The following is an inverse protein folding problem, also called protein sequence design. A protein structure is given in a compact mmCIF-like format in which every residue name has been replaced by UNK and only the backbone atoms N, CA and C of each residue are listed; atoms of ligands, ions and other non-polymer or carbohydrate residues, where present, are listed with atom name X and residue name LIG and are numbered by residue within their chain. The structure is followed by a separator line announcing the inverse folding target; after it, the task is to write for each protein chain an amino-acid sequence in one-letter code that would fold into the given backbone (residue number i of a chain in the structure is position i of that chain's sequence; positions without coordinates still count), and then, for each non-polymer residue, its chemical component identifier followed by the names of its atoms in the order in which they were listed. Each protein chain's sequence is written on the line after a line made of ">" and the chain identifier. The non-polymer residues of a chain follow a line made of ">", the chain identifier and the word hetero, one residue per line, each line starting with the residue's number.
data_IF_784913880109
#
_entry.id   IF_784913880109
#
_cell.length_a   1.000
_cell.length_b   1.000
_cell.length_c   1.000
_cell.angle_alpha   90.00
_cell.angle_beta   90.00
_cell.angle_gamma   90.00
#
_symmetry.space_group_name_H-M   'P 1'
#
loop_
_entity.id
_entity.type
_entity.pdbx_description
1 polymer ?
#
# COMPACT_ATOMS: atom_id res chain seq x y z
N UNK A 1 -25.92 -20.20 -21.47
CA UNK A 1 -25.53 -19.33 -20.20
C UNK A 1 -24.11 -18.62 -21.05
N UNK A 2 -24.15 -17.43 -21.39
CA UNK A 2 -23.11 -16.66 -21.71
C UNK A 2 -23.62 -15.50 -21.47
N UNK A 3 -23.46 -15.12 -20.47
CA UNK A 3 -24.14 -13.48 -19.90
C UNK A 3 -23.34 -12.77 -18.92
N UNK A 4 -22.07 -13.12 -18.45
CA UNK A 4 -21.46 -13.09 -17.42
C UNK A 4 -20.21 -12.49 -17.43
N UNK A 5 -19.52 -12.11 -18.94
CA UNK A 5 -18.54 -11.68 -19.14
C UNK A 5 -18.89 -10.26 -19.85
N UNK A 6 -19.99 -9.69 -19.55
CA UNK A 6 -19.78 -8.29 -20.11
C UNK A 6 -19.75 -7.02 -19.19
N UNK A 7 -19.91 -7.38 -17.79
CA UNK A 7 -20.23 -6.00 -16.63
C UNK A 7 -18.86 -5.40 -16.42
N UNK A 8 -17.55 -5.91 -17.12
CA UNK A 8 -16.62 -4.93 -16.65
C UNK A 8 -15.47 -4.77 -17.76
N UNK A 9 -15.78 -6.15 -18.80
CA UNK A 9 -15.53 -5.61 -20.15
C UNK A 9 -15.68 -3.84 -20.98
N UNK A 10 -16.30 -3.21 -20.45
CA UNK A 10 -16.58 -2.13 -21.05
C UNK A 10 -15.69 -1.22 -20.45
N UNK A 11 -14.89 -0.96 -20.57
CA UNK A 11 -13.97 0.48 -20.62
C UNK A 11 -15.21 1.80 -20.22
N UNK A 12 -16.28 1.87 -21.10
CA UNK A 12 -17.03 2.86 -20.98
C UNK A 12 -17.96 3.32 -19.76
N UNK A 13 -18.52 2.49 -18.72
CA UNK A 13 -18.88 3.14 -17.24
C UNK A 13 -18.10 4.30 -17.10
N UNK A 14 -16.94 4.35 -16.86
CA UNK A 14 -15.89 5.52 -16.08
C UNK A 14 -15.37 6.51 -16.78
N UNK A 15 -15.49 6.89 -18.10
CA UNK A 15 -14.94 7.73 -18.63
C UNK A 15 -15.79 8.87 -19.01
N UNK A 16 -16.88 9.17 -18.81
CA UNK A 16 -17.67 9.85 -18.44
C UNK A 16 -18.29 10.46 -17.76
N UNK A 17 -18.61 11.76 -17.10
CA UNK A 17 -19.21 12.36 -16.35
C UNK A 17 -20.62 12.00 -16.05
N UNK A 18 -21.04 11.47 -16.89
CA UNK A 18 -22.80 11.02 -17.41
C UNK A 18 -22.85 9.67 -16.08
N UNK A 19 -21.77 9.21 -15.92
CA UNK A 19 -21.95 7.33 -15.61
C UNK A 19 -21.13 7.07 -14.11
N UNK A 20 -20.20 8.39 -13.43
CA UNK A 20 -20.45 8.21 -12.57
C UNK A 20 -20.72 8.46 -11.05
N UNK A 21 -22.09 9.12 -11.12
CA UNK A 21 -22.92 9.15 -10.39
C UNK A 21 -23.68 7.71 -10.07
N UNK A 22 -23.43 6.79 -10.84
CA UNK A 22 -23.75 5.55 -10.89
C UNK A 22 -23.55 4.62 -9.74
N UNK A 23 -21.97 4.83 -9.33
CA UNK A 23 -21.49 4.61 -8.37
C UNK A 23 -22.21 4.72 -6.89
N UNK A 24 -22.17 6.22 -6.84
CA UNK A 24 -22.45 6.50 -5.73
C UNK A 24 -23.99 6.20 -5.57
N UNK A 25 -24.46 5.81 -5.85
CA UNK A 25 -26.49 5.59 -6.25
C UNK A 25 -26.58 3.94 -6.12
N UNK A 26 -25.85 3.39 -6.67
CA UNK A 26 -26.15 2.24 -6.95
C UNK A 26 -25.15 1.07 -6.62
N UNK A 27 -25.53 0.49 -5.41
CA UNK A 27 -24.81 -0.49 -4.98
C UNK A 27 -23.89 -1.28 -5.62
N UNK A 28 -24.65 -2.37 -6.49
CA UNK A 28 -24.09 -3.40 -7.77
C UNK A 28 -22.52 -2.55 -8.48
N UNK A 29 -22.84 -1.39 -8.87
CA UNK A 29 -21.42 -0.13 -9.81
C UNK A 29 -20.46 -0.41 -8.16
N UNK A 30 -20.91 0.47 -7.15
CA UNK A 30 -19.99 0.70 -5.96
C UNK A 30 -19.54 -0.66 -5.40
N UNK A 31 -19.99 -1.57 -5.30
CA UNK A 31 -19.50 -3.20 -5.16
C UNK A 31 -18.38 -3.55 -6.02
N UNK A 32 -18.61 -3.11 -7.28
CA UNK A 32 -18.41 -3.73 -8.32
C UNK A 32 -17.12 -3.08 -8.66
N UNK A 33 -17.24 -1.28 -8.40
CA UNK A 33 -15.70 -0.78 -8.82
C UNK A 33 -14.87 -1.23 -7.86
N UNK A 34 -15.21 -1.24 -6.60
CA UNK A 34 -14.00 -1.92 -5.28
C UNK A 34 -13.83 -3.46 -5.76
N UNK A 35 -14.29 -4.24 -6.05
CA UNK A 35 -13.74 -5.55 -6.65
C UNK A 35 -12.82 -5.27 -7.96
N UNK A 36 -13.31 -4.60 -8.93
CA UNK A 36 -12.58 -4.23 -9.76
C UNK A 36 -11.01 -3.92 -9.67
N UNK A 37 -11.35 -2.78 -8.62
CA UNK A 37 -10.00 -1.87 -8.12
C UNK A 37 -9.07 -3.34 -7.83
N UNK A 38 -9.79 -3.88 -6.89
CA UNK A 38 -8.71 -5.06 -6.10
C UNK A 38 -8.12 -5.70 -6.99
N UNK A 39 -8.55 -6.26 -8.53
CA UNK A 39 -7.86 -7.56 -9.01
C UNK A 39 -7.20 -6.65 -10.20
N UNK A 40 -7.81 -5.25 -10.72
CA UNK A 40 -7.37 -4.54 -11.83
C UNK A 40 -6.55 -3.50 -12.11
N UNK A 41 -6.53 -3.20 -10.72
CA UNK A 41 -5.97 -1.49 -10.55
C UNK A 41 -4.09 -1.20 -10.66
N UNK A 42 -4.07 -0.39 -10.97
CA UNK A 42 -2.67 -0.27 -11.22
C UNK A 42 -1.39 -0.90 -10.13
N UNK A 43 -2.74 -0.63 -9.23
CA UNK A 43 -1.53 -1.40 -8.04
C UNK A 43 -1.52 -3.04 -7.92
N UNK A 44 -2.01 -3.59 -9.21
CA UNK A 44 -2.21 -5.06 -9.09
C UNK A 44 -3.22 -5.53 -8.80
N UNK A 45 -3.13 -7.24 -8.73
CA UNK A 45 -4.33 -8.10 -7.82
C UNK A 45 -3.39 -8.05 -6.12
N UNK A 46 -5.14 -7.02 -5.19
CA UNK A 46 -4.32 -7.50 -4.24
C UNK A 46 -4.59 -8.64 -3.25
N UNK A 47 -5.42 -9.68 -3.82
CA UNK A 47 -5.59 -10.53 -3.34
C UNK A 47 -4.42 -11.81 -2.76
N UNK A 48 -2.76 -11.87 -3.31
CA UNK A 48 -2.04 -12.35 -2.90
C UNK A 48 -1.10 -11.73 -1.57
N UNK A 49 -1.51 -10.56 -1.66
CA UNK A 49 -1.03 -9.53 -0.13
C UNK A 49 -1.92 -10.01 0.84
N UNK A 50 -3.49 -9.99 0.65
CA UNK A 50 -4.04 -9.68 1.57
C UNK A 50 -4.42 -11.44 2.06
N UNK A 51 -4.38 -12.43 1.28
CA UNK A 51 -4.41 -13.81 2.24
C UNK A 51 -3.11 -14.38 2.82
N UNK A 52 -1.67 -13.17 2.96
CA UNK A 52 -0.61 -13.87 3.38
C UNK A 52 -1.04 -12.54 4.83
N UNK A 53 -1.92 -12.11 5.11
CA UNK A 53 -2.03 -11.11 6.24
C UNK A 53 -0.56 -9.69 5.99
N UNK A 54 -0.92 -9.55 4.85
CA UNK A 54 -0.08 -8.34 4.69
C UNK A 54 -1.11 -6.91 4.38
N UNK A 55 -1.20 -6.30 5.49
CA UNK A 55 -1.86 -5.44 5.28
C UNK A 55 -0.97 -4.28 5.38
N UNK A 56 0.40 -4.19 5.63
CA UNK A 56 1.22 -3.13 5.16
C UNK A 56 1.44 -2.57 3.42
N UNK A 57 1.04 -4.02 2.80
CA UNK A 57 1.21 -4.28 1.08
C UNK A 57 0.05 -3.08 0.94
N UNK A 58 -1.03 -4.20 1.10
CA UNK A 58 -2.51 -3.62 0.94
C UNK A 58 -2.82 -2.25 1.26
N UNK A 59 -2.55 -1.28 2.44
CA UNK A 59 -2.65 -0.16 2.57
C UNK A 59 -1.65 0.65 1.53
N UNK A 60 -0.56 0.31 1.37
CA UNK A 60 0.22 0.82 0.46
C UNK A 60 0.10 1.07 -0.70
N UNK A 61 -0.30 -0.40 -1.37
CA UNK A 61 -0.31 -0.45 -2.91
C UNK A 61 -2.17 0.50 -3.32
N UNK A 62 -2.97 0.32 -2.11
CA UNK A 62 -4.68 1.18 -2.71
C UNK A 62 -4.09 3.03 -2.22
N UNK A 63 -2.90 3.80 -1.34
CA UNK A 63 -3.17 4.74 -1.03
C UNK A 63 -1.81 4.92 -1.26
N UNK A 64 -1.21 4.60 -1.92
CA UNK A 64 0.46 4.80 -2.34
C UNK A 64 1.12 5.43 -0.67
N UNK A 65 0.71 5.08 0.25
CA UNK A 65 1.60 5.41 1.39
C UNK A 65 0.69 5.09 2.74
N UNK A 66 1.17 5.06 3.91
CA UNK A 66 0.08 4.85 5.26
C UNK A 66 -0.60 6.06 5.95
N UNK A 67 -1.50 6.87 5.17
CA UNK A 67 -2.35 7.65 5.68
C UNK A 67 -3.67 6.70 5.98
N UNK A 68 -4.01 6.57 7.51
CA UNK A 68 -4.84 6.23 7.55
C UNK A 68 -4.90 5.02 8.23
N UNK A 69 -3.27 4.43 8.25
CA UNK A 69 -2.98 2.94 8.34
C UNK A 69 -3.73 2.12 9.29
N UNK A 70 -3.73 3.24 10.57
CA UNK A 70 -3.78 2.64 12.17
C UNK A 70 -5.54 2.09 11.96
N UNK A 71 -6.37 3.34 11.68
CA UNK A 71 -7.72 2.82 11.12
C UNK A 71 -8.07 1.37 10.69
N UNK A 72 -7.57 1.64 9.33
CA UNK A 72 -7.50 0.54 8.80
C UNK A 72 -7.32 -0.84 9.03
N UNK A 73 -6.21 -0.72 10.04
CA UNK A 73 -5.90 -1.96 11.08
C UNK A 73 -7.01 -2.03 11.82
N UNK A 74 -7.38 -1.06 12.81
CA UNK A 74 -9.12 -1.49 13.62
C UNK A 74 -10.16 -1.72 12.51
N UNK A 75 -10.39 -1.68 11.37
CA UNK A 75 -11.19 -1.93 10.69
C UNK A 75 -11.08 -3.30 10.63
N UNK A 76 -9.94 -3.88 10.16
CA UNK A 76 -9.42 -5.11 9.79
C UNK A 76 -9.70 -5.85 10.87
N UNK A 77 -9.20 -5.98 12.02
CA UNK A 77 -9.47 -6.08 13.34
C UNK A 77 -10.80 -6.66 13.70
N UNK A 78 -11.66 -5.76 13.50
CA UNK A 78 -12.90 -5.98 13.68
C UNK A 78 -13.82 -6.36 12.74
N UNK A 79 -13.32 -6.49 11.16
CA UNK A 79 -13.71 -7.74 10.46
C UNK A 79 -13.29 -8.86 10.55
N UNK A 80 -12.03 -9.38 11.68
CA UNK A 80 -11.80 -10.74 11.72
C UNK A 80 -12.72 -11.39 12.50
N UNK A 81 -12.95 -10.09 13.61
CA UNK A 81 -14.10 -10.75 14.90
C UNK A 81 -15.27 -10.94 14.20
N UNK A 82 -15.64 -9.75 13.27
CA UNK A 82 -17.51 -9.92 12.89
C UNK A 82 -17.60 -10.79 12.15
N UNK A 83 -16.71 -11.68 10.89
CA UNK A 83 -16.60 -12.86 10.54
C UNK A 83 -16.41 -14.18 10.84
N UNK A 84 -16.11 -14.30 12.40
CA UNK A 84 -15.47 -15.09 12.60
C UNK A 84 -14.11 -16.12 12.60
N UNK A 85 -13.01 -15.53 11.68
CA UNK A 85 -12.28 -15.88 10.67
C UNK A 85 -11.30 -17.20 11.89
N UNK A 86 -11.42 -16.54 12.96
CA UNK A 86 -10.63 -17.66 13.37
C UNK A 86 -10.93 -18.55 13.66
N UNK A 87 -12.16 -19.18 13.18
CA UNK A 87 -13.06 -20.16 13.48
C UNK A 87 -13.04 -21.31 12.24
N UNK A 88 -12.74 -20.32 11.20
CA UNK A 88 -12.78 -21.09 10.09
C UNK A 88 -11.79 -22.25 10.03
N UNK A 89 -12.03 -23.49 10.02
CA UNK A 89 -11.50 -24.89 9.40
C UNK A 89 -10.46 -24.77 8.18
N UNK A 90 -10.47 -23.89 7.16
CA UNK A 90 -10.04 -23.95 6.13
C UNK A 90 -8.67 -23.47 5.95
N UNK A 91 -8.39 -22.61 6.97
CA UNK A 91 -7.45 -21.31 6.68
C UNK A 91 -6.27 -22.05 7.26
N UNK A 92 -4.85 -21.30 6.56
CA UNK A 92 -3.74 -21.80 6.99
C UNK A 92 -3.96 -21.19 8.72
N UNK A 93 -3.45 -21.68 9.11
CA UNK A 93 -3.33 -21.79 10.79
C UNK A 93 -2.12 -20.50 11.37
N UNK A 94 -0.99 -20.95 9.92
CA UNK A 94 -0.11 -19.78 10.42
C UNK A 94 -0.66 -18.05 10.67
N UNK A 95 -1.32 -18.21 9.16
CA UNK A 95 -2.43 -17.07 9.22
C UNK A 95 -3.38 -16.68 10.44
N UNK A 96 -4.08 -18.16 10.95
CA UNK A 96 -4.90 -17.71 11.98
C UNK A 96 -3.92 -17.04 13.37
N UNK A 97 -3.27 -17.96 13.34
CA UNK A 97 -2.48 -17.57 14.73
C UNK A 97 -1.62 -15.64 14.44
N UNK A 98 -1.92 -15.73 13.44
CA UNK A 98 -1.44 -13.97 13.31
C UNK A 98 -2.27 -12.84 12.83
N UNK A 99 -3.65 -13.09 12.62
CA UNK A 99 -4.67 -12.11 12.54
C UNK A 99 -5.05 -11.29 13.88
N UNK A 100 -4.71 -11.47 14.92
CA UNK A 100 -4.47 -10.29 15.63
C UNK A 100 -3.18 -9.26 15.63
N UNK A 101 -2.35 -9.39 14.47
CA UNK A 101 -1.92 -8.62 14.30
C UNK A 101 -1.52 -8.31 12.98
N UNK A 102 -0.71 -7.74 12.27
CA UNK A 102 -0.53 -8.01 10.20
C UNK A 102 0.79 -8.22 10.24
N UNK A 103 1.32 -9.00 8.79
CA UNK A 103 2.73 -9.38 8.80
C UNK A 103 3.77 -8.61 8.56
N UNK A 104 4.69 -8.85 10.13
CA UNK A 104 6.02 -7.69 10.29
C UNK A 104 6.13 -7.37 8.76
N UNK A 105 6.70 -6.08 9.10
CA UNK A 105 7.44 -5.40 7.69
C UNK A 105 8.62 -6.17 7.34
N UNK A 106 9.71 -6.78 7.67
CA UNK A 106 10.41 -7.28 7.23
C UNK A 106 9.69 -8.64 6.16
N UNK A 107 8.65 -8.83 6.30
CA UNK A 107 8.27 -9.90 5.35
C UNK A 107 6.74 -9.25 4.79
N UNK A 108 6.77 -8.12 4.28
CA UNK A 108 5.64 -7.41 3.99
C UNK A 108 6.43 -7.78 1.94
N UNK A 109 5.69 -7.71 1.29
CA UNK A 109 5.77 -7.09 -0.06
C UNK A 109 6.46 -5.90 -0.32
N UNK A 110 6.15 -5.24 0.26
CA UNK A 110 6.76 -3.90 0.26
C UNK A 110 8.37 -3.68 0.78
N UNK A 111 8.85 -4.52 1.81
CA UNK A 111 10.23 -4.63 2.25
C UNK A 111 10.88 -5.16 0.94
N UNK A 112 10.78 -5.86 0.19
CA UNK A 112 11.13 -6.82 -0.76
C UNK A 112 11.34 -5.47 -2.30
N UNK A 113 10.25 -4.98 -2.52
CA UNK A 113 9.68 -4.64 -3.89
C UNK A 113 9.47 -3.13 -3.93
N UNK A 114 9.26 -2.54 -2.41
CA UNK A 114 9.15 -1.44 -3.37
C UNK A 114 9.68 0.06 -2.32
N UNK A 115 10.60 0.30 -2.79
CA UNK A 115 11.82 1.23 -2.30
C UNK A 115 10.98 2.57 -2.00
N UNK A 116 9.52 3.26 -2.66
CA UNK A 116 9.34 4.28 -2.42
C UNK A 116 8.20 4.15 -1.23
N UNK A 117 7.83 2.86 -1.04
CA UNK A 117 7.11 2.70 0.45
C UNK A 117 8.13 2.07 1.43
N UNK A 118 8.93 1.35 1.39
CA UNK A 118 9.83 1.47 2.33
C UNK A 118 10.38 2.90 3.18
N UNK A 119 10.78 3.72 2.16
CA UNK A 119 11.02 5.07 3.03
C UNK A 119 9.90 5.59 3.35
N UNK A 120 8.28 5.48 2.95
CA UNK A 120 6.89 5.37 3.69
C UNK A 120 7.45 5.19 4.73
N UNK A 121 7.64 3.98 4.99
CA UNK A 121 7.42 3.55 6.46
C UNK A 121 8.43 3.97 7.49
N UNK A 122 9.15 4.08 7.43
CA UNK A 122 10.18 4.99 7.86
C UNK A 122 9.87 6.75 8.42
N UNK A 123 8.94 6.96 7.07
CA UNK A 123 8.86 8.31 7.67
C UNK A 123 7.38 8.57 8.39
N UNK A 124 6.19 7.28 8.40
CA UNK A 124 4.69 7.74 8.86
C UNK A 124 5.13 6.95 10.36
N UNK A 125 6.29 6.20 10.47
CA UNK A 125 6.47 6.02 11.84
C UNK A 125 7.49 6.74 12.42
N UNK A 126 8.16 7.61 11.95
CA UNK A 126 9.24 8.59 12.74
C UNK A 126 8.23 9.46 13.89
N UNK A 127 8.86 9.42 15.02
CA UNK A 127 8.32 10.12 15.86
C UNK A 127 8.57 11.55 16.00
N UNK A 128 9.20 12.10 15.30
CA UNK A 128 10.22 13.47 15.00
C UNK A 128 9.48 14.17 13.97
N UNK A 129 8.44 12.74 13.04
CA UNK A 129 8.12 12.99 11.61
C UNK A 129 6.67 13.87 11.97
N UNK A 130 6.09 14.62 11.00
CA UNK A 130 4.74 15.30 10.94
C UNK A 130 3.23 14.41 10.22
N UNK A 131 3.96 13.08 9.76
CA UNK A 131 3.28 11.97 8.65
C UNK A 131 2.01 11.60 9.91
N UNK A 132 1.05 11.64 9.60
CA UNK A 132 -0.12 11.24 10.38
C UNK A 132 -0.78 9.67 9.64
N UNK A 133 -1.53 8.89 10.74
CA UNK A 133 -2.65 7.97 9.89
C UNK A 133 -1.55 6.70 10.61
N UNK A 134 -0.05 6.80 11.03
CA UNK A 134 0.12 5.70 12.05
C UNK A 134 1.04 6.25 13.09
N UNK A 135 1.18 5.61 14.04
CA UNK A 135 1.20 5.63 15.10
C UNK A 135 2.94 5.05 15.08
N UNK A 136 3.39 6.23 15.91
CA UNK A 136 4.70 6.89 16.11
C UNK A 136 5.32 5.75 16.82
N UNK A 137 6.71 4.93 16.10
CA UNK A 137 7.38 4.04 16.74
C UNK A 137 8.63 4.07 15.92
N UNK A 138 9.93 4.65 17.05
CA UNK A 138 11.20 4.28 16.13
C UNK A 138 11.57 3.11 15.69
N UNK A 139 11.72 1.91 17.03
CA UNK A 139 12.08 0.76 15.92
C UNK A 139 11.75 0.57 14.17
N UNK A 140 10.06 0.95 13.99
CA UNK A 140 9.34 0.78 12.79
C UNK A 140 10.04 1.85 11.63
N UNK A 141 10.10 3.22 12.81
CA UNK A 141 10.75 4.40 11.44
C UNK A 141 12.39 3.65 11.05
N UNK A 142 13.18 3.13 12.26
CA UNK A 142 14.15 2.86 11.45
C UNK A 142 14.69 1.29 10.57
N UNK A 143 13.58 0.71 11.12
CA UNK A 143 13.46 -0.47 10.01
C UNK A 143 13.09 -0.09 8.52
N UNK A 144 12.06 0.94 8.20
CA UNK A 144 12.02 1.64 7.44
C UNK A 144 13.05 2.71 6.76
N UNK A 145 13.50 3.32 7.23
CA UNK A 145 14.97 4.12 6.70
C UNK A 145 16.21 3.19 6.18
N UNK A 146 16.56 2.09 7.31
CA UNK A 146 17.50 1.44 6.84
C UNK A 146 17.26 0.62 5.45
N UNK A 147 16.09 -0.28 5.45
CA UNK A 147 16.01 -0.95 4.45
C UNK A 147 15.94 -0.02 2.97
N UNK A 148 15.32 1.25 3.49
CA UNK A 148 15.16 2.06 1.86
C UNK A 148 16.86 2.40 1.68
N UNK A 149 17.45 2.77 2.47
CA UNK A 149 19.00 3.29 2.03
C UNK A 149 19.85 1.98 1.53
N UNK A 150 19.41 0.84 1.94
CA UNK A 150 20.00 -0.73 1.95
C UNK A 150 19.66 -0.22 -0.16
N UNK A 151 18.53 -0.63 -0.31
CA UNK A 151 18.18 -0.72 -1.77
C UNK A 151 18.59 0.28 -2.44
N UNK A 152 18.64 1.54 -1.78
CA UNK A 152 18.90 2.92 -2.77
C UNK A 152 20.51 2.23 -3.57
N UNK A 153 21.36 1.92 -2.57
CA UNK A 153 22.80 1.64 -3.13
C UNK A 153 23.10 1.54 -4.39
N UNK A 154 22.29 0.42 -4.99
CA UNK A 154 22.15 -0.12 -6.14
C UNK A 154 21.57 0.39 -7.18
N UNK A 155 20.90 1.88 -7.31
CA UNK A 155 19.72 1.97 -8.21
C UNK A 155 20.12 3.89 -7.89
N UNK A 156 20.31 4.25 -9.87
CA UNK A 156 19.94 5.20 -10.41
C UNK A 156 19.53 6.43 -9.84
N UNK A 157 17.70 5.66 -9.87
CA UNK A 157 16.33 6.20 -9.75
C UNK A 157 15.34 5.14 -8.59
N UNK A 158 15.94 5.74 -7.26
CA UNK A 158 15.03 4.52 -6.64
C UNK A 158 13.93 4.84 -5.98
N UNK A 159 13.00 5.62 -6.57
CA UNK A 159 12.15 6.04 -6.61
C UNK A 159 11.21 6.00 -8.21
N UNK A 160 12.11 5.80 -9.08
CA UNK A 160 11.76 5.38 -10.93
C UNK A 160 11.80 7.03 -11.35
N UNK A 161 11.77 6.84 -12.87
CA UNK A 161 12.07 7.87 -13.62
C UNK A 161 10.98 8.27 -14.62
N UNK A 162 11.05 9.55 -14.47
CA UNK A 162 10.11 9.96 -16.33
C UNK A 162 10.82 10.12 -17.05
N UNK A 163 10.49 10.46 -18.41
CA UNK A 163 11.49 11.56 -19.10
C UNK A 163 10.51 12.78 -19.61
N UNK A 164 11.60 13.94 -20.07
CA UNK A 164 11.81 15.08 -20.06
C UNK A 164 10.91 15.00 -21.74
N UNK A 165 10.38 16.23 -21.85
CA UNK A 165 10.15 16.71 -23.28
C UNK A 165 11.44 16.31 -24.24
N UNK A 166 12.68 16.04 -23.81
CA UNK A 166 13.80 16.38 -24.67
C UNK A 166 14.66 14.86 -24.52
N UNK A 167 13.45 14.01 -24.30
CA UNK A 167 14.22 12.29 -24.13
C UNK A 167 14.84 11.95 -22.45
N UNK A 168 15.65 12.72 -21.68
CA UNK A 168 16.41 12.50 -20.62
C UNK A 168 15.37 11.98 -19.15
N UNK A 169 15.72 10.87 -18.54
CA UNK A 169 15.69 10.99 -17.79
C UNK A 169 15.46 11.78 -16.24
N UNK A 170 14.54 11.74 -15.74
CA UNK A 170 14.15 12.82 -15.22
C UNK A 170 13.54 11.96 -13.69
N UNK A 171 14.23 12.02 -12.14
CA UNK A 171 14.22 11.06 -11.41
C UNK A 171 12.21 11.40 -10.99
N UNK A 172 11.86 10.44 -10.19
CA UNK A 172 10.12 11.01 -9.95
C UNK A 172 10.77 11.51 -8.12
N UNK A 173 8.99 11.82 -7.93
CA UNK A 173 9.14 12.32 -6.17
C UNK A 173 8.43 10.89 -5.63
N UNK A 174 8.88 10.86 -4.55
CA UNK A 174 7.50 10.09 -3.29
C UNK A 174 7.43 11.06 -2.40
N UNK A 175 6.38 11.09 -1.88
CA UNK A 175 6.02 11.99 0.04
C UNK A 175 6.38 13.07 -0.19
N UNK A 176 6.54 13.88 -1.99
CA UNK A 176 7.32 15.49 -1.70
C UNK A 176 9.03 15.51 -1.81
N UNK A 177 9.66 14.10 -1.60
CA UNK A 177 10.84 14.12 -1.77
C UNK A 177 11.53 13.44 -2.69
N UNK A 178 12.95 14.23 -3.23
CA UNK A 178 13.27 13.37 -4.22
C UNK A 178 14.48 12.60 -3.47
N UNK A 179 14.75 11.61 -4.50
CA UNK A 179 15.73 10.42 -3.85
C UNK A 179 16.72 11.29 -3.52
N UNK A 180 17.43 12.04 -3.44
CA UNK A 180 18.68 12.45 -2.69
C UNK A 180 18.15 13.18 -1.39
N UNK A 181 17.04 14.22 -1.37
CA UNK A 181 16.56 14.37 -0.06
C UNK A 181 15.97 13.46 0.81
N UNK A 182 15.12 12.66 0.06
CA UNK A 182 14.91 11.49 0.97
C UNK A 182 15.87 10.45 1.64
N UNK A 183 17.33 10.27 0.66
CA UNK A 183 18.09 9.58 1.19
C UNK A 183 18.82 10.63 2.75
N UNK A 184 19.19 11.87 1.78
CA UNK A 184 19.38 12.88 3.06
C UNK A 184 18.82 12.46 4.45
N UNK A 185 17.60 12.66 4.30
CA UNK A 185 16.40 12.48 5.61
C UNK A 185 16.69 11.43 6.57
N UNK A 186 16.91 10.29 5.59
CA UNK A 186 16.88 8.96 6.06
C UNK A 186 17.81 8.71 7.05
N UNK A 187 18.94 8.96 6.43
CA UNK A 187 20.27 8.95 6.91
C UNK A 187 20.56 9.83 8.80
N UNK A 188 20.25 11.04 8.36
CA UNK A 188 19.67 12.39 8.88
C UNK A 188 19.07 11.65 10.58
N UNK A 189 17.96 10.99 10.01
CA UNK A 189 16.82 9.85 11.51
C UNK A 189 17.60 9.09 12.06
N UNK A 190 18.35 7.87 11.17
CA UNK A 190 18.69 7.16 12.15
C UNK A 190 19.93 7.37 13.15
N UNK A 191 20.17 8.72 12.70
CA UNK A 191 21.28 8.81 13.54
C UNK A 191 20.82 9.47 14.40
N UNK A 192 19.23 9.75 15.04
CA UNK A 192 18.59 10.58 16.17
C UNK A 192 17.64 9.98 16.76
N UNK A 193 17.12 8.82 15.85
CA UNK A 193 16.06 7.55 16.16
C UNK A 193 17.07 6.57 17.18
#
# INVERSE_FOLDING_TARGET
>A
MLQKQGFFSTLFLYRTQVNKHRIAKEKKHAVGSAVWYWHHSKAGNLSPHAINNDLIATCALINGGYNGFDDREKYYKRAVIALNIKTCLNLDKKIVDNLDNYTKFENSYIYFNKIGECFGWGLWSDPAGYKKGKLKNSNESKKGYSRFLEICKDKDYPFGYKQDKKGNKVGTKRYGYSANSAITLAKKRLKEL
#
